data_IF_881361431543
#
_entry.id   IF_881361431543
#
_cell.length_a   1.000
_cell.length_b   1.000
_cell.length_c   1.000
_cell.angle_alpha   90.00
_cell.angle_beta   90.00
_cell.angle_gamma   90.00
#
_symmetry.space_group_name_H-M   'P 1'
#
loop_
_entity.id
_entity.type
_entity.pdbx_description
1 polymer ?
#
# COMPACT_ATOMS: atom_id res chain seq x y z
N UNK A 1 8.32 -15.11 -0.10
CA UNK A 1 7.40 -14.17 -0.70
C UNK A 1 7.32 -15.25 -1.56
N UNK A 2 5.74 -14.86 -2.39
CA UNK A 2 5.46 -15.98 -3.79
C UNK A 2 6.10 -15.23 -4.97
N UNK A 3 6.31 -15.46 -5.55
CA UNK A 3 6.32 -14.39 -6.72
C UNK A 3 5.71 -14.10 -7.46
N UNK A 4 4.39 -14.36 -7.37
CA UNK A 4 3.12 -13.58 -7.92
C UNK A 4 2.60 -12.83 -7.16
N UNK A 5 3.19 -12.69 -5.64
CA UNK A 5 2.78 -11.35 -4.87
C UNK A 5 4.14 -10.05 -5.70
N UNK A 6 5.23 -10.23 -5.77
CA UNK A 6 6.14 -9.80 -5.90
C UNK A 6 5.77 -8.99 -7.37
N UNK A 7 4.98 -9.72 -8.04
CA UNK A 7 5.13 -8.64 -9.70
C UNK A 7 3.52 -8.34 -9.37
N UNK A 8 2.69 -8.48 -8.55
CA UNK A 8 1.60 -7.98 -8.81
C UNK A 8 1.69 -6.49 -7.50
N UNK A 9 2.64 -6.90 -6.53
CA UNK A 9 3.32 -5.72 -6.21
C UNK A 9 4.07 -4.59 -6.77
N UNK A 10 5.23 -4.90 -7.62
CA UNK A 10 5.53 -3.96 -8.80
C UNK A 10 4.73 -3.71 -9.26
N UNK A 11 4.14 -3.99 -10.15
CA UNK A 11 2.88 -3.57 -10.98
C UNK A 11 2.18 -2.70 -10.35
N UNK A 12 1.70 -2.67 -9.04
CA UNK A 12 1.26 -1.69 -8.19
C UNK A 12 1.63 -0.45 -8.02
N UNK A 13 2.72 -0.75 -7.57
CA UNK A 13 4.10 0.29 -7.66
C UNK A 13 4.13 1.55 -8.94
N UNK A 14 4.25 0.95 -9.99
CA UNK A 14 4.26 1.87 -11.57
C UNK A 14 2.68 2.22 -11.33
N UNK A 15 1.53 1.63 -10.75
CA UNK A 15 0.59 2.63 -10.74
C UNK A 15 0.10 3.94 -10.12
N UNK A 16 1.16 3.36 -8.67
CA UNK A 16 0.76 4.92 -7.85
C UNK A 16 2.23 5.71 -8.46
N UNK A 17 3.10 5.06 -8.93
CA UNK A 17 3.62 6.82 -9.74
C UNK A 17 3.04 7.37 -10.50
N UNK A 18 1.90 6.95 -11.33
CA UNK A 18 1.38 7.48 -12.37
C UNK A 18 -0.50 7.89 -11.86
N UNK A 19 -0.50 7.77 -10.85
CA UNK A 19 -1.73 7.54 -10.38
C UNK A 19 -2.57 8.76 -10.77
N UNK A 20 -1.61 9.87 -10.06
CA UNK A 20 -2.22 11.20 -10.04
C UNK A 20 -1.81 11.82 -11.57
N UNK A 21 -1.79 11.47 -12.63
CA UNK A 21 -1.75 11.76 -13.83
C UNK A 21 -2.93 11.05 -14.64
N UNK A 22 -3.17 9.74 -14.23
CA UNK A 22 -4.03 9.08 -14.98
C UNK A 22 -5.22 9.51 -14.36
N UNK A 23 -5.82 9.57 -13.07
CA UNK A 23 -6.62 9.86 -12.40
C UNK A 23 -7.12 12.13 -12.60
N UNK A 24 -6.14 12.86 -12.97
CA UNK A 24 -5.90 14.10 -13.09
C UNK A 24 -6.15 14.45 -11.55
N UNK A 25 -6.30 13.82 -10.45
CA UNK A 25 -5.88 14.22 -9.28
C UNK A 25 -4.52 13.69 -8.65
N UNK A 26 -4.48 15.10 -7.94
CA UNK A 26 -3.12 14.45 -7.00
C UNK A 26 -3.42 13.47 -5.48
N UNK A 27 -2.89 12.10 -5.81
CA UNK A 27 -3.09 11.15 -4.87
C UNK A 27 -2.31 11.43 -3.38
N UNK A 28 -1.54 12.19 -4.17
CA UNK A 28 -0.54 12.53 -2.54
C UNK A 28 0.12 11.29 -2.14
N UNK A 29 1.30 10.74 -3.69
CA UNK A 29 1.58 9.92 -2.96
C UNK A 29 3.19 10.47 -2.93
N UNK A 30 3.66 9.80 -1.82
CA UNK A 30 5.10 10.34 -1.19
C UNK A 30 6.02 9.11 -1.60
N UNK A 31 6.94 8.72 -2.17
CA UNK A 31 7.85 7.97 -2.48
C UNK A 31 8.94 7.69 -1.63
N UNK A 32 9.11 8.22 -0.47
CA UNK A 32 10.21 7.85 0.96
C UNK A 32 10.91 6.88 1.37
N UNK A 33 9.86 5.78 0.71
CA UNK A 33 11.00 4.13 1.58
C UNK A 33 10.08 3.75 2.19
N UNK A 34 10.42 2.89 2.46
CA UNK A 34 9.78 2.12 3.71
C UNK A 34 11.03 1.34 5.03
N UNK A 35 11.02 1.39 5.93
CA UNK A 35 12.03 0.97 6.55
C UNK A 35 11.03 -0.22 7.74
N UNK A 36 11.56 -1.61 7.73
CA UNK A 36 10.40 -2.47 8.53
C UNK A 36 11.78 -2.75 9.54
N UNK A 37 11.51 -1.87 10.89
CA UNK A 37 12.73 -2.28 11.97
C UNK A 37 12.89 -3.53 12.70
N UNK A 38 14.22 -4.50 12.56
CA UNK A 38 14.27 -5.64 13.37
C UNK A 38 14.49 -5.25 14.45
N UNK A 39 14.13 -5.69 16.01
CA UNK A 39 14.09 -5.82 17.27
C UNK A 39 15.04 -7.20 18.11
N UNK A 40 15.54 -8.05 16.64
CA UNK A 40 16.44 -9.29 16.98
C UNK A 40 17.11 -9.80 16.15
N UNK A 41 18.22 -10.43 16.41
CA UNK A 41 18.72 -11.66 14.98
C UNK A 41 18.10 -12.16 14.39
N UNK A 42 16.78 -12.84 15.01
CA UNK A 42 16.03 -13.45 14.29
C UNK A 42 15.04 -12.82 13.30
N UNK A 43 14.96 -11.59 13.52
CA UNK A 43 13.84 -11.06 12.77
C UNK A 43 15.18 -10.30 11.61
N UNK A 44 16.61 -9.91 12.31
CA UNK A 44 17.50 -9.92 11.10
C UNK A 44 17.72 -10.78 10.07
N UNK A 45 17.62 -12.35 10.62
CA UNK A 45 17.99 -13.39 9.77
C UNK A 45 16.72 -13.35 8.87
N UNK A 46 15.78 -13.59 9.24
CA UNK A 46 14.37 -13.09 8.68
C UNK A 46 14.51 -12.43 7.20
N UNK A 47 14.79 -11.28 7.86
CA UNK A 47 14.79 -9.97 6.73
C UNK A 47 16.01 -10.22 5.20
N UNK A 48 16.66 -10.79 6.08
CA UNK A 48 17.81 -11.22 5.09
C UNK A 48 16.94 -12.25 3.88
N UNK A 49 16.67 -13.14 4.53
CA UNK A 49 16.08 -14.06 3.58
C UNK A 49 15.09 -13.39 2.20
N UNK A 50 14.02 -12.60 3.14
CA UNK A 50 13.25 -11.83 2.75
C UNK A 50 13.46 -11.24 1.74
N UNK A 51 14.55 -10.03 1.62
CA UNK A 51 15.54 -9.03 1.26
C UNK A 51 15.73 -9.67 -0.37
N UNK A 52 16.80 -11.26 0.14
CA UNK A 52 16.87 -11.77 -1.10
C UNK A 52 16.12 -11.84 -1.83
N UNK A 53 14.49 -12.78 -1.11
CA UNK A 53 13.52 -13.14 -2.41
C UNK A 53 12.87 -11.97 -3.22
N UNK A 54 13.19 -10.59 -2.25
CA UNK A 54 12.76 -9.13 -3.21
C UNK A 54 13.61 -9.08 -4.37
N UNK A 55 14.58 -9.13 -3.76
CA UNK A 55 15.56 -9.18 -5.19
C UNK A 55 15.60 -9.94 -6.59
N UNK A 56 15.60 -11.16 -5.89
CA UNK A 56 14.99 -11.61 -6.85
C UNK A 56 13.91 -11.78 -7.98
N UNK A 57 13.36 -11.20 -7.26
CA UNK A 57 11.84 -10.43 -8.11
C UNK A 57 11.92 -9.14 -8.63
N UNK A 58 13.01 -8.54 -8.76
CA UNK A 58 13.36 -7.63 -9.28
C UNK A 58 12.91 -5.98 -8.49
N UNK A 59 12.43 -6.46 -6.96
CA UNK A 59 12.32 -5.49 -6.19
C UNK A 59 13.22 -4.90 -5.58
N UNK A 60 13.37 -3.51 -4.92
CA UNK A 60 14.79 -3.03 -4.34
C UNK A 60 14.50 -3.12 -2.84
N UNK A 61 15.63 -3.81 -2.19
CA UNK A 61 15.19 -4.46 -0.95
C UNK A 61 16.89 -4.02 -0.38
N UNK A 62 16.99 -3.61 0.61
CA UNK A 62 18.22 -3.21 1.46
C UNK A 62 18.19 -3.79 3.10
N UNK A 63 19.07 -4.41 3.01
CA UNK A 63 19.37 -4.62 4.31
C UNK A 63 19.98 -3.95 5.29
N UNK A 64 19.86 -3.18 5.93
CA UNK A 64 20.44 -1.83 6.47
C UNK A 64 20.81 -2.90 8.26
N UNK A 65 21.90 -2.38 8.98
CA UNK A 65 22.45 -2.81 9.88
C UNK A 65 21.97 -1.44 10.87
N UNK A 66 22.39 -1.61 12.26
CA UNK A 66 21.63 -0.60 13.42
C UNK A 66 22.15 1.26 12.90
N UNK A 67 23.84 1.14 12.67
CA UNK A 67 24.00 2.60 12.13
C UNK A 67 23.49 3.17 10.61
N UNK A 68 23.12 2.42 10.15
CA UNK A 68 22.97 2.88 8.68
C UNK A 68 21.33 3.12 9.12
N UNK A 69 20.66 2.00 9.52
CA UNK A 69 18.98 2.75 10.25
C UNK A 69 18.93 3.68 10.80
N UNK A 70 20.29 4.35 11.54
CA UNK A 70 20.22 5.72 12.51
C UNK A 70 20.42 6.74 11.76
N UNK A 71 21.19 6.38 10.80
CA UNK A 71 21.11 7.57 9.91
C UNK A 71 19.64 8.01 9.03
N UNK A 72 18.93 7.02 8.94
CA UNK A 72 18.13 7.48 8.09
C UNK A 72 16.74 8.00 8.95
N UNK A 73 16.66 7.36 10.24
CA UNK A 73 15.62 8.01 10.92
C UNK A 73 16.26 8.47 12.56
N UNK A 74 17.31 9.84 12.21
CA UNK A 74 17.87 10.09 13.75
C UNK A 74 17.28 10.20 15.03
N UNK A 75 15.86 10.09 14.78
CA UNK A 75 14.75 10.45 15.70
C UNK A 75 14.56 9.20 16.49
N UNK A 76 14.54 8.20 16.34
CA UNK A 76 14.71 6.69 16.97
C UNK A 76 15.25 7.08 17.96
N UNK A 77 14.80 5.90 19.37
CA UNK A 77 16.16 5.98 20.31
C UNK A 77 16.89 4.70 19.88
N UNK A 78 18.10 4.67 19.99
CA UNK A 78 19.09 3.68 19.72
C UNK A 78 19.60 3.44 21.33
N UNK A 79 19.31 3.66 22.36
CA UNK A 79 19.87 2.98 23.66
C UNK A 79 19.63 1.92 23.78
N UNK A 80 20.49 1.20 24.75
CA UNK A 80 20.82 -0.36 25.01
C UNK A 80 18.95 -0.53 25.88
N UNK A 81 18.87 0.66 26.90
CA UNK A 81 17.76 -0.01 27.62
C UNK A 81 16.17 0.12 27.16
N UNK A 82 15.94 0.47 25.93
CA UNK A 82 14.43 0.73 24.91
C UNK A 82 13.93 -0.78 25.15
N UNK A 83 12.72 -1.13 25.59
CA UNK A 83 11.79 -2.59 25.81
C UNK A 83 12.78 -3.12 24.09
N UNK A 84 12.48 -2.50 22.90
CA UNK A 84 12.47 -2.88 21.58
C UNK A 84 13.85 -2.21 20.63
N UNK A 85 15.25 -3.09 21.14
CA UNK A 85 16.10 -2.04 20.73
C UNK A 85 16.31 -2.34 18.81
N UNK A 86 16.81 -1.53 18.21
CA UNK A 86 16.99 -1.46 17.06
C UNK A 86 18.57 -2.72 16.69
N UNK A 87 17.89 -3.36 15.82
CA UNK A 87 19.50 -4.33 15.67
C UNK A 87 19.55 -3.94 14.09
N UNK A 88 18.80 -3.82 13.20
CA UNK A 88 18.71 -2.84 11.64
C UNK A 88 17.17 -3.01 11.04
N UNK A 89 17.28 -3.21 9.96
CA UNK A 89 16.02 -3.35 9.22
C UNK A 89 16.11 -3.42 7.65
N UNK A 90 14.87 -3.56 7.51
CA UNK A 90 15.14 -3.81 5.91
C UNK A 90 14.37 -2.70 4.85
N UNK A 91 14.88 -2.06 4.15
CA UNK A 91 14.56 -0.66 3.48
C UNK A 91 14.03 -1.51 2.19
N UNK A 92 12.55 -0.69 1.81
CA UNK A 92 12.53 -0.78 -0.07
C UNK A 92 12.52 1.00 -0.34
N UNK A 93 13.43 1.29 -0.95
CA UNK A 93 13.80 2.59 -1.36
C UNK A 93 12.78 2.99 -2.32
N UNK A 94 11.96 2.43 -2.97
CA UNK A 94 10.80 2.66 -4.05
C UNK A 94 9.33 2.68 -3.68
N UNK A 95 9.88 1.93 -2.00
CA UNK A 95 8.03 2.24 -1.26
C UNK A 95 7.79 3.61 -1.09
N UNK A 96 6.44 3.89 -0.68
CA UNK A 96 5.88 5.50 -0.74
C UNK A 96 4.31 5.39 0.29
N UNK A 97 4.08 6.59 0.71
CA UNK A 97 2.66 6.33 1.15
C UNK A 97 1.83 7.27 0.73
N UNK A 98 0.68 7.16 0.08
CA UNK A 98 -0.39 7.43 -0.09
C UNK A 98 -1.80 8.17 0.96
N UNK A 99 -2.28 9.07 0.68
CA UNK A 99 -3.15 9.80 1.30
C UNK A 99 -4.48 8.84 0.94
N UNK A 100 -5.30 7.83 1.41
CA UNK A 100 -6.29 7.14 1.18
C UNK A 100 -7.74 7.86 0.76
N UNK A 101 -7.98 8.96 1.61
CA UNK A 101 -8.91 9.68 1.37
C UNK A 101 -8.93 10.83 -0.19
N UNK A 102 -7.50 10.69 -0.55
CA UNK A 102 -7.55 11.73 -1.53
C UNK A 102 -7.24 10.50 -2.83
N UNK A 103 -6.79 9.27 -2.48
CA UNK A 103 -7.03 7.99 -3.79
C UNK A 103 -8.46 7.99 -4.03
N UNK A 104 -8.82 7.51 -2.63
CA UNK A 104 -10.65 7.87 -2.75
C UNK A 104 -11.26 8.56 -3.89
N UNK A 105 -11.08 9.90 -3.43
CA UNK A 105 -11.56 10.61 -4.18
C UNK A 105 -11.51 11.16 -5.76
N UNK A 106 -9.75 10.62 -5.90
CA UNK A 106 -9.60 10.62 -7.38
C UNK A 106 -10.20 9.26 -8.36
N UNK A 107 -10.06 8.53 -7.47
CA UNK A 107 -10.85 7.28 -8.62
C UNK A 107 -12.67 7.95 -8.24
N UNK A 108 -13.53 8.54 -7.15
CA UNK A 108 -15.09 8.91 -7.57
C UNK A 108 -14.52 9.75 -8.40
N UNK A 109 -14.21 10.73 -8.54
CA UNK A 109 -13.65 12.03 -9.40
C UNK A 109 -14.06 11.33 -10.78
N UNK A 110 -12.53 10.41 -11.10
CA UNK A 110 -12.73 9.69 -12.53
C UNK A 110 -13.98 9.17 -13.35
N UNK A 111 -14.66 7.94 -11.81
CA UNK A 111 -15.62 7.30 -12.13
C UNK A 111 -17.10 8.45 -12.73
N UNK A 112 -17.17 9.57 -11.68
CA UNK A 112 -18.22 10.91 -12.17
C UNK A 112 -18.08 10.69 -13.95
N UNK A 113 -16.83 11.07 -13.79
CA UNK A 113 -16.33 12.04 -15.18
C UNK A 113 -16.73 11.29 -16.69
N UNK A 114 -16.44 9.76 -15.80
CA UNK A 114 -17.14 8.86 -16.94
C UNK A 114 -17.95 8.40 -17.21
N UNK A 115 -19.23 9.29 -16.24
CA UNK A 115 -20.53 8.85 -16.16
C UNK A 115 -21.13 7.65 -15.26
N UNK A 116 -20.81 7.69 -14.54
CA UNK A 116 -21.04 6.73 -13.20
C UNK A 116 -21.30 7.74 -12.08
N UNK A 117 -22.91 7.12 -12.19
CA UNK A 117 -23.79 8.08 -11.05
C UNK A 117 -23.09 7.65 -9.26
N UNK A 118 -22.51 8.30 -8.80
CA UNK A 118 -22.29 8.01 -7.30
C UNK A 118 -23.29 8.66 -6.26
N UNK A 119 -24.38 7.11 -5.77
CA UNK A 119 -25.41 7.81 -4.79
C UNK A 119 -25.02 7.68 -3.21
N UNK A 120 -24.48 8.41 -2.41
CA UNK A 120 -24.16 8.28 -1.11
C UNK A 120 -25.74 8.43 -0.06
N UNK A 121 -25.19 7.38 0.62
CA UNK A 121 -25.95 7.67 1.86
C UNK A 121 -27.40 6.65 1.06
N UNK A 122 -27.24 5.69 0.34
CA UNK A 122 -27.98 4.46 -0.07
C UNK A 122 -27.95 3.45 -0.16
N UNK A 123 -28.60 2.47 1.00
CA UNK A 123 -28.66 1.16 1.36
C UNK A 123 -29.38 0.64 0.36
N UNK A 124 -28.31 -0.64 -0.27
CA UNK A 124 -29.15 -1.95 -0.86
C UNK A 124 -29.47 -2.62 -0.11
N UNK A 125 -31.21 -2.86 0.11
CA UNK A 125 -32.19 -3.70 1.19
C UNK A 125 -32.53 -4.90 0.48
N UNK A 126 -32.01 -5.01 -1.36
CA UNK A 126 -32.45 -6.42 -1.47
C UNK A 126 -32.41 -5.99 -3.02
N UNK A 127 -32.63 -7.23 -4.18
CA UNK A 127 -32.41 -7.35 -4.97
C UNK A 127 -33.64 -8.31 -5.79
N UNK A 128 -34.09 -7.07 -7.37
CA UNK A 128 -34.66 -7.70 -8.09
C UNK A 128 -34.26 -8.85 -9.18
N UNK A 129 -34.75 -10.36 -8.75
CA UNK A 129 -34.51 -11.59 -9.26
C UNK A 129 -35.42 -12.17 -10.29
N UNK A 130 -35.23 -12.20 -11.55
CA UNK A 130 -35.95 -13.20 -12.47
C UNK A 130 -35.39 -14.03 -13.23
N UNK A 131 -36.17 -15.03 -13.32
CA UNK A 131 -35.22 -16.16 -14.52
C UNK A 131 -33.56 -16.21 -13.62
N UNK A 132 -33.30 -16.34 -12.47
CA UNK A 132 -32.16 -16.55 -12.36
C UNK A 132 -31.17 -15.49 -12.52
N UNK A 133 -31.63 -14.32 -12.75
CA UNK A 133 -30.99 -13.34 -13.53
C UNK A 133 -31.11 -12.14 -12.07
N UNK A 134 -30.24 -11.29 -11.89
CA UNK A 134 -30.11 -9.93 -11.50
C UNK A 134 -30.79 -8.90 -12.09
N UNK A 135 -31.77 -7.73 -11.95
CA UNK A 135 -32.18 -6.86 -13.27
C UNK A 135 -32.49 -5.58 -12.67
N UNK A 136 -32.38 -5.83 -11.26
CA UNK A 136 -32.05 -4.18 -10.55
C UNK A 136 -31.54 -4.58 -8.91
N UNK A 137 -31.39 -3.82 -8.00
CA UNK A 137 -31.50 -3.58 -6.78
C UNK A 137 -32.52 -2.92 -5.90
N UNK A 138 -33.17 -2.96 -4.42
CA UNK A 138 -34.12 -2.19 -4.23
C UNK A 138 -33.44 -1.67 -3.19
N UNK A 139 -33.76 -0.30 -3.01
CA UNK A 139 -32.56 0.77 -1.78
C UNK A 139 -33.47 1.34 -0.88
N UNK A 140 -32.26 2.41 -0.31
CA UNK A 140 -33.54 3.01 0.72
C UNK A 140 -33.77 4.38 0.24
N UNK A 141 -33.82 4.42 -1.33
CA UNK A 141 -33.92 5.53 -2.12
C UNK A 141 -34.87 5.57 -3.06
N UNK A 142 -35.41 3.91 -3.17
CA UNK A 142 -36.01 3.65 -4.59
C UNK A 142 -35.33 3.02 -5.06
N UNK A 143 -35.82 2.06 -6.17
CA UNK A 143 -35.80 1.10 -7.10
C UNK A 143 -35.57 1.42 -8.46
#
# INVERSE_FOLDING_TARGET
MHDDNALFSEFGMDLWRRMSQDLNYNVMFSPRGIINLAHSDAQMNTYARRGNSMRLNGIDAVLLNREEVREIIPMADFSENVRFPIFGGLMQPSAGTARHDAVAWGYARQADDMGVDIIQNCEVIGFDVSAGKINGVRTSRGD
#
